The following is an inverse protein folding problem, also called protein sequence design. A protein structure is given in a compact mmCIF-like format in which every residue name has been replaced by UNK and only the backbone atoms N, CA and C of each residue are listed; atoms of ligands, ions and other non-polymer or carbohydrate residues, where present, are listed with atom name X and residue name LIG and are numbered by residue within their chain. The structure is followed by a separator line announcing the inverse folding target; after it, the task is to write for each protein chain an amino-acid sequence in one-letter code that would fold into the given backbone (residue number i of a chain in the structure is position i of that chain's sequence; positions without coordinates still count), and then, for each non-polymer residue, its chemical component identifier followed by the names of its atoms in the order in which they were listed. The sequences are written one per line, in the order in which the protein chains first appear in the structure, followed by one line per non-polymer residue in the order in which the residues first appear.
data_IF_117368133187
#
_entry.id   IF_117368133187
#
_cell.length_a   1.000
_cell.length_b   1.000
_cell.length_c   1.000
_cell.angle_alpha   90.00
_cell.angle_beta   90.00
_cell.angle_gamma   90.00
#
_symmetry.space_group_name_H-M   'P 1'
#
loop_
_entity.id
_entity.type
_entity.pdbx_description
1 polymer ?
#
# COMPACT_ATOMS: atom_id res chain seq x y z
N UNK A 1 -3.44 0.11 -16.45
CA UNK A 1 -2.31 0.69 -15.80
C UNK A 1 -1.81 1.74 -16.19
N UNK A 2 -1.98 3.04 -16.12
CA UNK A 2 -1.38 4.19 -16.56
C UNK A 2 -0.36 4.91 -15.37
N UNK A 3 1.13 4.96 -15.69
CA UNK A 3 1.73 5.80 -14.31
C UNK A 3 1.26 7.24 -14.05
N UNK A 4 0.56 7.65 -14.78
CA UNK A 4 -0.73 8.64 -14.50
C UNK A 4 -1.27 8.47 -13.44
N UNK A 5 -1.92 7.24 -12.87
CA UNK A 5 -3.07 7.45 -12.06
C UNK A 5 -2.53 6.88 -10.61
N UNK A 6 -0.92 6.90 -11.12
CA UNK A 6 -0.55 6.48 -9.64
C UNK A 6 0.02 7.66 -9.10
N UNK A 7 0.39 8.46 -9.78
CA UNK A 7 0.72 9.74 -9.54
C UNK A 7 -0.26 10.42 -8.96
N UNK A 8 -1.59 10.72 -9.95
CA UNK A 8 -3.08 11.49 -9.33
C UNK A 8 -3.17 10.80 -7.95
N UNK A 9 -3.20 9.39 -7.86
CA UNK A 9 -3.50 8.97 -6.31
C UNK A 9 -2.44 9.37 -5.22
N UNK A 10 -1.71 9.71 -5.48
CA UNK A 10 -0.73 9.83 -4.97
C UNK A 10 -0.72 11.71 -4.52
N UNK A 11 -1.37 12.25 -5.23
CA UNK A 11 -1.44 13.69 -5.06
C UNK A 11 -2.64 14.05 -4.39
N UNK A 12 -3.54 13.25 -4.63
CA UNK A 12 -5.16 12.84 -4.01
C UNK A 12 -4.69 12.43 -2.58
N UNK A 13 -3.71 11.65 -1.68
CA UNK A 13 -3.91 11.44 -0.63
C UNK A 13 -2.75 12.42 -0.01
N UNK A 14 -2.00 12.94 -0.60
CA UNK A 14 -1.23 13.87 -0.18
C UNK A 14 -2.21 15.09 0.30
N UNK A 15 -3.22 15.76 -0.54
CA UNK A 15 -3.93 17.11 -0.06
C UNK A 15 -5.40 16.17 -0.18
N UNK A 16 -5.50 14.98 0.50
CA UNK A 16 -6.57 14.64 0.74
C UNK A 16 -7.88 15.13 1.82
N UNK A 17 -8.67 15.90 1.32
CA UNK A 17 -9.87 16.81 2.44
C UNK A 17 -10.93 15.46 2.75
N UNK A 18 -11.16 14.58 2.07
CA UNK A 18 -12.28 14.08 2.34
C UNK A 18 -12.64 13.34 3.57
N UNK A 19 -13.45 13.54 3.73
CA UNK A 19 -14.29 12.94 5.42
C UNK A 19 -14.53 10.95 5.25
N UNK A 20 -14.32 10.64 6.54
CA UNK A 20 -14.46 9.41 6.58
C UNK A 20 -15.76 8.78 5.99
N UNK A 21 -16.90 9.78 6.50
CA UNK A 21 -18.55 9.44 5.56
C UNK A 21 -18.21 9.71 4.18
N UNK A 22 -17.87 10.27 3.44
CA UNK A 22 -17.27 10.43 2.03
C UNK A 22 -16.28 8.87 1.81
N UNK A 23 -15.43 8.37 2.10
CA UNK A 23 -14.75 7.60 1.81
C UNK A 23 -15.96 6.33 1.71
N UNK A 24 -16.55 6.43 2.89
CA UNK A 24 -17.57 4.65 2.98
C UNK A 24 -18.43 5.29 1.88
N UNK A 25 -19.15 6.25 1.90
CA UNK A 25 -20.19 6.81 1.05
C UNK A 25 -19.69 5.71 -0.36
N UNK A 26 -18.33 6.43 -1.12
CA UNK A 26 -17.89 5.65 -2.34
C UNK A 26 -18.13 4.23 -2.24
N UNK A 27 -17.08 3.58 -0.79
CA UNK A 27 -16.89 1.96 -0.45
C UNK A 27 -18.50 1.38 -1.19
N UNK A 28 -19.16 2.05 -0.46
CA UNK A 28 -20.85 1.50 -0.92
C UNK A 28 -21.77 1.82 -2.22
N UNK A 29 -21.40 2.63 -2.77
CA UNK A 29 -21.56 2.87 -4.39
C UNK A 29 -20.74 1.75 -5.28
N UNK A 30 -20.07 1.11 -4.59
CA UNK A 30 -18.51 0.73 -5.56
C UNK A 30 -18.63 -1.05 -5.10
N UNK A 31 -19.73 -1.72 -4.92
CA UNK A 31 -20.17 -2.73 -4.47
C UNK A 31 -19.19 -4.28 -5.05
N UNK A 32 -19.22 -4.26 -6.90
CA UNK A 32 -18.70 -4.88 -8.07
C UNK A 32 -17.04 -4.82 -7.40
N UNK A 33 -15.99 -4.06 -6.70
CA UNK A 33 -15.02 -3.98 -7.03
C UNK A 33 -14.52 -3.77 -5.38
N UNK A 34 -15.30 -4.53 -4.63
CA UNK A 34 -15.30 -4.28 -2.87
C UNK A 34 -14.06 -4.89 -2.56
N UNK A 35 -13.82 -6.26 -3.35
CA UNK A 35 -12.68 -7.35 -3.13
C UNK A 35 -11.37 -7.31 -3.65
N UNK A 36 -11.25 -6.28 -4.39
CA UNK A 36 -10.19 -5.79 -5.10
C UNK A 36 -9.55 -4.47 -4.78
N UNK A 37 -8.89 -3.59 -3.93
CA UNK A 37 -8.45 -2.86 -3.55
C UNK A 37 -7.64 -2.29 -4.64
N UNK A 38 -7.13 -2.94 -5.69
CA UNK A 38 -6.48 -2.14 -6.77
C UNK A 38 -7.46 -1.08 -7.83
N UNK A 39 -8.27 -2.19 -7.93
CA UNK A 39 -9.58 -1.36 -8.54
C UNK A 39 -10.16 -0.51 -8.06
N UNK A 40 -10.57 -0.82 -6.32
CA UNK A 40 -10.94 1.05 -5.65
C UNK A 40 -10.49 1.85 -5.72
N UNK A 41 -8.81 2.02 -5.29
CA UNK A 41 -8.10 2.76 -5.53
C UNK A 41 -7.89 3.88 -6.72
N UNK A 42 -8.15 2.62 -7.87
CA UNK A 42 -8.17 3.43 -8.99
C UNK A 42 -9.01 3.96 -9.59
N UNK A 43 -10.10 3.42 -9.28
CA UNK A 43 -11.65 4.14 -9.20
C UNK A 43 -12.01 5.32 -8.40
N UNK A 44 -11.00 5.59 -7.45
CA UNK A 44 -11.34 6.61 -6.29
C UNK A 44 -10.79 7.92 -7.02
N UNK A 45 -9.34 6.92 -7.73
CA UNK A 45 -8.35 8.06 -8.41
C UNK A 45 -9.14 8.80 -9.39
N UNK A 46 -10.20 8.17 -10.28
CA UNK A 46 -10.71 8.59 -11.41
C UNK A 46 -12.00 9.43 -11.23
N UNK A 47 -12.91 9.23 -9.73
CA UNK A 47 -13.60 9.91 -9.60
C UNK A 47 -13.68 11.06 -9.06
N UNK A 48 -12.40 11.41 -8.05
CA UNK A 48 -11.85 12.62 -7.34
C UNK A 48 -10.71 13.19 -7.95
N UNK A 49 -10.33 12.73 -9.51
CA UNK A 49 -9.21 13.59 -10.53
C UNK A 49 -9.90 14.94 -10.16
N UNK A 50 -10.89 15.39 -10.77
CA UNK A 50 -11.07 16.76 -10.64
C UNK A 50 -10.70 18.13 -9.32
N UNK A 51 -10.43 17.21 -8.27
CA UNK A 51 -10.25 17.73 -7.07
C UNK A 51 -8.48 18.29 -7.43
N UNK A 52 -7.94 18.01 -8.23
CA UNK A 52 -6.50 18.33 -8.53
C UNK A 52 -6.49 19.70 -9.09
N UNK A 53 -5.76 20.12 -8.69
CA UNK A 53 -4.95 21.35 -9.33
C UNK A 53 -4.78 21.25 -11.33
N UNK A 54 -5.16 21.56 -12.25
CA UNK A 54 -5.18 21.51 -13.72
C UNK A 54 -3.88 22.37 -14.28
N UNK A 55 -2.85 22.15 -15.13
CA UNK A 55 -3.45 20.20 -15.51
C UNK A 55 -2.43 19.30 -14.70
N UNK A 56 -3.45 18.37 -14.81
CA UNK A 56 -2.86 17.16 -14.06
C UNK A 56 -1.14 16.66 -13.84
N UNK A 57 -1.30 16.44 -12.74
CA UNK A 57 0.52 16.56 -12.53
C UNK A 57 0.42 14.78 -13.02
N UNK A 58 -0.10 13.86 -13.54
CA UNK A 58 -0.36 12.59 -13.85
C UNK A 58 0.37 12.75 -15.47
N UNK A 59 -1.07 13.65 -16.25
CA UNK A 59 -0.85 13.65 -17.45
C UNK A 59 0.59 14.34 -18.02
N UNK A 60 1.11 15.50 -17.56
CA UNK A 60 2.30 15.95 -17.51
C UNK A 60 3.55 15.05 -17.74
N UNK A 61 3.60 14.57 -16.43
CA UNK A 61 4.61 13.28 -16.20
C UNK A 61 4.96 11.86 -17.44
N UNK A 62 3.34 11.24 -17.92
CA UNK A 62 3.47 10.48 -18.25
C UNK A 62 3.87 10.89 -20.30
N UNK A 63 3.08 11.94 -20.28
CA UNK A 63 3.44 12.59 -21.70
C UNK A 63 5.05 13.05 -21.61
N UNK A 64 5.53 13.71 -20.36
CA UNK A 64 7.23 13.58 -20.83
C UNK A 64 7.83 12.81 -20.94
N UNK A 65 7.42 11.63 -20.08
CA UNK A 65 8.04 10.19 -20.23
C UNK A 65 7.99 9.37 -21.21
N UNK A 66 6.62 9.80 -22.26
CA UNK A 66 6.51 9.39 -23.58
C UNK A 66 7.03 9.75 -24.31
N UNK A 67 7.30 11.58 -24.51
CA UNK A 67 8.41 11.88 -25.54
C UNK A 67 9.82 11.63 -25.24
N UNK A 68 10.62 11.58 -24.37
CA UNK A 68 11.79 11.83 -23.92
C UNK A 68 11.91 10.02 -24.30
N UNK A 69 10.90 9.08 -24.24
CA UNK A 69 11.58 7.53 -24.30
C UNK A 69 11.19 7.32 -25.96
N UNK A 70 10.04 7.92 -26.71
CA UNK A 70 10.06 7.82 -28.35
C UNK A 70 11.40 8.77 -28.70
N UNK A 71 11.83 9.81 -28.35
CA UNK A 71 13.40 10.61 -29.12
C UNK A 71 14.46 8.97 -28.88
N UNK A 72 14.16 8.81 -27.27
CA UNK A 72 15.51 7.95 -27.23
C UNK A 72 15.30 6.37 -27.96
N UNK A 73 14.09 6.17 -28.38
CA UNK A 73 13.94 4.92 -29.17
C UNK A 73 14.46 5.01 -30.39
N UNK A 74 14.05 6.31 -31.13
CA UNK A 74 14.47 7.04 -32.63
C UNK A 74 16.34 6.81 -32.31
N UNK A 75 16.45 7.65 -31.75
CA UNK A 75 18.01 7.58 -31.17
C UNK A 75 18.80 6.19 -31.49
N UNK A 76 18.43 5.22 -30.62
CA UNK A 76 18.68 3.96 -30.71
C UNK A 76 18.06 3.25 -31.77
N UNK A 77 17.51 3.63 -32.44
CA UNK A 77 17.30 2.71 -33.70
C UNK A 77 18.10 3.05 -34.96
N UNK A 78 18.31 4.38 -35.28
CA UNK A 78 19.49 5.35 -35.93
C UNK A 78 20.80 5.13 -35.76
N UNK A 79 20.98 4.60 -34.64
CA UNK A 79 22.85 4.05 -33.89
C UNK A 79 22.26 2.60 -34.62
N UNK A 80 21.63 1.87 -33.73
CA UNK A 80 21.38 0.45 -34.75
C UNK A 80 21.79 0.02 -36.25
N UNK A 81 21.48 1.13 -37.01
CA UNK A 81 20.56 1.67 -38.61
C UNK A 81 22.44 1.53 -38.92
N UNK A 82 23.04 2.58 -38.13
CA UNK A 82 24.49 3.27 -38.22
C UNK A 82 25.56 1.86 -38.28
N UNK A 83 25.17 1.34 -37.04
CA UNK A 83 26.64 0.70 -36.70
C UNK A 83 26.45 -0.74 -37.27
N UNK A 84 25.42 -0.82 -37.91
CA UNK A 84 24.85 -2.11 -38.77
C UNK A 84 25.98 -1.70 -40.13
N UNK A 85 25.46 -0.20 -40.48
CA UNK A 85 26.34 -0.08 -42.08
C UNK A 85 27.68 -0.03 -41.35
N UNK A 86 28.32 0.75 -40.19
CA UNK A 86 29.71 0.48 -40.17
C UNK A 86 30.22 -0.75 -39.90
N UNK A 87 30.02 -1.61 -39.04
CA UNK A 87 29.88 -3.27 -39.07
C UNK A 87 30.07 -3.89 -40.53
N UNK A 88 29.41 -3.81 -41.05
CA UNK A 88 29.38 -4.22 -42.59
C UNK A 88 29.38 -3.13 -43.95
N UNK A 89 30.87 -2.14 -43.50
CA UNK A 89 31.09 -0.96 -44.63
C UNK A 89 32.04 -2.20 -45.14
N UNK A 90 31.91 -2.24 -46.54
CA UNK A 90 32.72 -2.95 -47.91
C UNK A 90 33.52 -1.63 -48.41
N UNK A 91 35.07 -1.90 -48.55
CA UNK A 91 34.86 -1.05 -49.76
C UNK A 91 35.65 -1.63 -51.27
N UNK A 92 35.40 -2.97 -51.20
CA UNK A 92 35.94 -3.65 -52.35
C UNK A 92 37.50 -4.36 -51.84
N UNK A 93 38.36 -3.34 -51.32
CA UNK A 93 39.51 -4.14 -51.06
C UNK A 93 39.84 -5.27 -49.36
N UNK A 94 39.09 -4.68 -48.87
CA UNK A 94 39.02 -5.96 -48.08
C UNK A 94 37.78 -6.65 -47.71
N UNK A 95 37.31 -8.07 -47.20
CA UNK A 95 35.98 -8.78 -46.58
C UNK A 95 35.85 -8.15 -45.28
N UNK A 96 34.61 -7.78 -45.22
CA UNK A 96 33.70 -8.02 -43.77
C UNK A 96 33.77 -8.81 -42.84
N UNK A 97 34.38 -8.65 -42.27
CA UNK A 97 34.77 -9.43 -40.86
C UNK A 97 33.38 -9.89 -40.15
N UNK A 98 33.44 -10.85 -39.96
CA UNK A 98 31.83 -11.71 -39.53
C UNK A 98 31.53 -11.77 -37.94
N UNK A 99 33.43 -11.70 -37.46
CA UNK A 99 33.06 -11.97 -36.05
C UNK A 99 33.12 -10.81 -35.45
N UNK A 100 33.11 -9.94 -35.72
CA UNK A 100 32.96 -8.37 -35.32
C UNK A 100 31.19 -8.22 -35.49
N UNK A 101 30.74 -8.73 -36.10
CA UNK A 101 29.40 -8.54 -36.33
C UNK A 101 28.52 -9.41 -35.48
N UNK A 102 28.98 -10.71 -35.44
CA UNK A 102 28.68 -12.19 -34.41
C UNK A 102 29.01 -11.45 -33.07
N UNK A 103 29.70 -10.53 -32.48
CA UNK A 103 29.97 -9.84 -31.58
C UNK A 103 28.90 -9.04 -30.79
N UNK A 104 28.57 -8.16 -31.78
CA UNK A 104 27.46 -7.69 -31.65
C UNK A 104 25.90 -7.61 -32.06
N UNK A 105 25.80 -8.76 -32.53
CA UNK A 105 24.19 -9.58 -32.29
C UNK A 105 24.20 -10.43 -31.40
N UNK A 106 25.12 -11.56 -31.36
CA UNK A 106 24.70 -12.60 -30.37
C UNK A 106 25.09 -12.28 -28.91
N UNK A 107 26.56 -12.06 -28.91
CA UNK A 107 27.33 -11.78 -27.29
C UNK A 107 26.82 -10.82 -26.81
N UNK A 108 26.90 -9.65 -27.40
CA UNK A 108 26.45 -8.42 -26.47
C UNK A 108 25.12 -8.34 -26.16
N UNK A 109 24.19 -8.55 -27.51
CA UNK A 109 22.51 -9.04 -26.76
C UNK A 109 22.73 -10.11 -25.71
N UNK A 110 23.23 -10.99 -25.70
CA UNK A 110 23.36 -12.36 -24.48
C UNK A 110 23.69 -11.70 -23.13
N UNK A 111 25.09 -10.78 -23.13
CA UNK A 111 25.40 -10.21 -22.60
C UNK A 111 24.69 -8.94 -21.32
N UNK A 112 23.83 -8.26 -22.61
CA UNK A 112 22.81 -7.16 -21.46
C UNK A 112 21.31 -7.80 -21.12
N UNK A 113 21.68 -8.88 -21.75
CA UNK A 113 20.01 -9.87 -21.06
C UNK A 113 20.48 -10.14 -19.86
N UNK A 114 21.77 -10.56 -19.40
CA UNK A 114 22.05 -11.51 -18.44
C UNK A 114 22.20 -10.46 -17.37
N UNK A 115 22.83 -9.52 -17.49
CA UNK A 115 22.42 -8.01 -17.13
C UNK A 115 21.16 -7.85 -16.68
N UNK A 116 20.52 -7.74 -16.74
CA UNK A 116 19.16 -7.57 -17.13
C UNK A 116 18.27 -8.13 -16.46
N UNK A 117 18.52 -9.87 -16.34
CA UNK A 117 17.92 -10.80 -15.87
C UNK A 117 18.42 -10.67 -14.21
N UNK A 118 19.90 -10.25 -14.03
CA UNK A 118 20.30 -10.49 -12.44
C UNK A 118 19.77 -8.69 -11.75
N UNK A 119 19.80 -7.61 -12.52
CA UNK A 119 19.07 -6.52 -12.58
C UNK A 119 17.11 -7.23 -12.30
N UNK A 120 16.48 -7.87 -12.58
CA UNK A 120 15.27 -8.00 -12.22
C UNK A 120 15.20 -8.94 -11.18
N UNK A 121 15.84 -10.26 -10.47
CA UNK A 121 16.06 -10.83 -9.34
C UNK A 121 17.04 -10.19 -8.07
N UNK A 122 17.60 -8.71 -8.13
CA UNK A 122 18.24 -8.21 -7.43
C UNK A 122 17.22 -7.11 -7.14
N UNK A 123 16.20 -6.30 -7.82
CA UNK A 123 15.21 -5.35 -7.21
C UNK A 123 14.76 -5.83 -5.90
N UNK A 124 14.30 -6.74 -5.15
CA UNK A 124 13.91 -7.30 -4.01
C UNK A 124 14.94 -7.11 -2.89
N UNK A 125 16.17 -7.26 -3.47
CA UNK A 125 17.27 -7.01 -2.13
C UNK A 125 18.37 -5.89 -1.96
N UNK A 126 18.01 -5.29 -2.84
CA UNK A 126 18.81 -4.20 -3.12
C UNK A 126 18.31 -2.94 -2.30
N UNK A 127 18.83 -3.09 -0.35
CA UNK A 127 18.80 -2.01 0.14
C UNK A 127 19.69 -0.51 0.00
N UNK A 128 21.12 -1.53 0.14
CA UNK A 128 22.36 -0.46 0.53
C UNK A 128 23.54 -0.67 -0.70
N UNK A 129 23.79 -1.90 -1.73
CA UNK A 129 24.96 -2.08 -2.15
C UNK A 129 25.46 -1.63 -3.39
N UNK A 130 24.48 -1.03 -4.09
CA UNK A 130 25.04 -0.94 -5.67
C UNK A 130 23.86 0.07 -6.32
N UNK A 131 23.94 1.42 -5.61
CA UNK A 131 22.71 2.05 -5.76
C UNK A 131 23.01 2.95 -6.90
N UNK A 132 24.07 2.99 -7.32
CA UNK A 132 24.76 3.95 -8.52
C UNK A 132 24.25 2.76 -9.87
N UNK A 133 24.55 1.26 -9.60
CA UNK A 133 23.99 0.17 -10.69
C UNK A 133 22.52 0.38 -10.79
N UNK A 134 21.83 0.73 -10.12
CA UNK A 134 20.55 0.84 -9.86
C UNK A 134 19.92 1.63 -11.00
N UNK A 135 18.86 0.87 -11.95
CA UNK A 135 18.35 1.45 -12.75
C UNK A 135 17.47 3.18 -12.15
N UNK A 136 16.81 2.73 -10.98
CA UNK A 136 16.38 3.90 -10.25
C UNK A 136 17.17 4.97 -9.82
N UNK A 137 18.35 4.84 -9.96
CA UNK A 137 19.54 5.79 -10.00
C UNK A 137 19.84 6.54 -11.08
N UNK A 138 19.67 5.83 -12.02
CA UNK A 138 19.32 6.37 -13.57
C UNK A 138 18.12 7.41 -14.16
N UNK A 139 17.31 6.93 -13.56
CA UNK A 139 15.76 7.47 -14.06
C UNK A 139 15.79 8.76 -13.12
N UNK A 140 16.34 8.46 -11.73
CA UNK A 140 16.06 10.35 -11.03
C UNK A 140 17.02 11.12 -11.60
N UNK A 141 18.22 11.31 -12.58
CA UNK A 141 19.14 11.82 -13.22
C UNK A 141 18.16 12.08 -14.55
N UNK A 142 17.69 11.10 -15.19
CA UNK A 142 17.13 11.62 -16.29
C UNK A 142 15.95 12.26 -16.11
N UNK A 143 15.25 11.80 -15.01
CA UNK A 143 13.79 12.81 -15.01
C UNK A 143 14.59 14.11 -14.67
N UNK A 144 15.33 14.69 -13.38
CA UNK A 144 15.80 15.98 -13.10
C UNK A 144 16.43 16.88 -14.40
N UNK A 145 17.48 15.93 -15.09
CA UNK A 145 17.64 16.67 -16.37
C UNK A 145 16.50 17.51 -17.52
N UNK A 146 15.44 16.20 -17.45
CA UNK A 146 14.26 16.84 -18.36
C UNK A 146 13.30 17.50 -17.36
N UNK A 147 13.11 17.40 -16.28
CA UNK A 147 12.40 18.15 -15.26
C UNK A 147 12.80 19.90 -15.50
N UNK A 148 14.20 20.16 -15.34
CA UNK A 148 14.72 21.37 -15.14
C UNK A 148 14.36 22.24 -16.36
N UNK A 149 14.17 21.52 -17.71
CA UNK A 149 13.55 22.10 -18.69
C UNK A 149 12.36 22.48 -18.88
N UNK A 150 11.25 21.79 -18.17
CA UNK A 150 9.76 22.19 -17.79
C UNK A 150 9.28 22.21 -17.04
N UNK A 151 9.90 23.71 -15.91
CA UNK A 151 9.48 24.20 -15.19
C UNK A 151 8.09 23.41 -14.07
N UNK A 152 8.70 21.87 -13.89
CA UNK A 152 7.71 21.07 -12.85
C UNK A 152 8.60 20.31 -11.80
N UNK A 153 7.94 20.52 -10.83
CA UNK A 153 8.68 20.39 -9.59
C UNK A 153 8.36 18.72 -9.19
N UNK A 154 9.21 17.89 -9.91
CA UNK A 154 9.21 16.61 -10.07
C UNK A 154 9.56 16.04 -8.65
N UNK A 155 10.52 16.57 -7.77
CA UNK A 155 10.84 16.88 -6.92
C UNK A 155 9.60 16.17 -5.41
N UNK A 156 8.60 17.45 -5.84
CA UNK A 156 7.29 17.07 -4.61
C UNK A 156 7.12 15.15 -4.75
N UNK A 157 7.45 14.33 -5.68
CA UNK A 157 6.35 12.88 -6.33
C UNK A 157 7.98 11.85 -5.98
N UNK A 158 7.45 11.21 -4.98
CA UNK A 158 8.50 10.26 -4.87
C UNK A 158 7.70 8.80 -5.09
N UNK A 159 8.62 8.75 -6.50
CA UNK A 159 8.15 7.42 -6.99
C UNK A 159 8.50 6.40 -6.11
N UNK A 160 7.74 5.33 -5.52
CA UNK A 160 8.48 4.27 -5.48
C UNK A 160 9.70 3.45 -6.00
N UNK A 161 10.68 3.10 -5.48
CA UNK A 161 11.84 2.49 -6.09
C UNK A 161 11.28 1.63 -7.07
N UNK A 162 10.79 0.29 -6.37
CA UNK A 162 10.63 -0.83 -7.06
C UNK A 162 10.04 -0.10 -8.23
N UNK A 163 8.74 0.35 -8.24
CA UNK A 163 8.41 0.68 -9.82
C UNK A 163 9.26 1.45 -10.86
N UNK A 164 10.04 2.96 -10.47
CA UNK A 164 11.00 3.14 -11.06
C UNK A 164 11.67 2.20 -11.48
N UNK A 165 12.15 1.17 -11.16
CA UNK A 165 13.21 0.27 -11.22
C UNK A 165 12.57 -0.61 -12.93
N UNK A 166 11.23 -1.33 -12.61
CA UNK A 166 10.35 -1.65 -13.54
C UNK A 166 10.52 -1.08 -14.76
N UNK A 167 10.32 0.45 -15.03
CA UNK A 167 10.33 1.12 -15.27
C UNK A 167 11.89 1.07 -16.51
N UNK A 168 12.19 1.73 -15.76
CA UNK A 168 13.93 1.73 -16.80
C UNK A 168 14.21 0.45 -17.31
N UNK A 169 14.06 -0.84 -16.79
CA UNK A 169 14.12 -2.25 -17.08
C UNK A 169 13.24 -1.90 -17.82
N UNK A 170 11.76 -1.63 -18.44
CA UNK A 170 11.26 -2.29 -19.74
C UNK A 170 11.75 -1.03 -20.55
N UNK A 171 11.64 -0.13 -20.57
CA UNK A 171 12.64 0.71 -21.67
C UNK A 171 13.42 0.80 -21.94
N UNK A 172 14.36 0.15 -21.03
CA UNK A 172 15.98 -0.11 -21.78
C UNK A 172 15.62 -1.55 -22.67
N UNK A 173 14.61 -2.83 -22.36
CA UNK A 173 14.68 -3.58 -22.91
C UNK A 173 13.72 -2.59 -24.29
N UNK A 174 13.30 -2.01 -24.50
CA UNK A 174 12.61 -1.14 -25.93
C UNK A 174 13.67 -1.01 -26.23
N UNK A 175 14.53 -0.05 -26.14
CA UNK A 175 15.43 1.19 -26.89
C UNK A 175 16.50 -0.18 -27.29
N UNK A 176 16.95 -0.79 -26.69
CA UNK A 176 17.90 -2.38 -26.84
C UNK A 176 17.14 -3.41 -27.93
N UNK A 177 15.75 -3.31 -28.51
CA UNK A 177 15.19 -3.83 -29.36
C UNK A 177 15.08 -3.02 -30.57
N UNK A 178 14.36 -1.69 -30.21
CA UNK A 178 14.98 -0.72 -31.46
C UNK A 178 16.52 -0.89 -31.79
N UNK A 179 17.65 -0.56 -31.36
CA UNK A 179 18.91 -0.75 -31.42
C UNK A 179 19.04 -2.03 -32.90
N UNK A 180 18.10 -3.31 -32.46
CA UNK A 180 18.85 -4.28 -32.69
C UNK A 180 17.91 -4.15 -34.10
N UNK A 181 16.55 -4.01 -34.41
CA UNK A 181 15.53 -3.79 -34.87
C UNK A 181 16.53 -2.75 -36.48
N UNK A 182 16.94 -1.89 -35.90
CA UNK A 182 18.21 -0.47 -36.59
C UNK A 182 18.93 -1.32 -37.35
N UNK A 183 19.55 -2.22 -36.82
CA UNK A 183 21.12 -3.50 -37.28
C UNK A 183 20.70 -4.20 -38.23
N UNK A 184 19.28 -4.78 -37.60
CA UNK A 184 19.07 -5.93 -38.59
C UNK A 184 18.07 -5.15 -40.15
N UNK A 185 17.46 -3.55 -40.44
CA UNK A 185 17.57 -3.24 -41.06
C UNK A 185 18.55 -2.64 -42.58
N UNK A 186 19.83 -2.25 -41.13
CA UNK A 186 20.97 -2.16 -41.77
C UNK A 186 21.47 -3.41 -42.81
N UNK A 187 21.74 -4.40 -42.15
CA UNK A 187 21.88 -6.01 -42.71
C UNK A 187 20.94 -5.94 -43.91
N UNK A 188 19.88 -6.48 -43.91
CA UNK A 188 19.10 -6.50 -45.14
C UNK A 188 19.10 -5.34 -45.86
N UNK A 189 19.14 -4.15 -45.70
CA UNK A 189 19.37 -2.78 -46.39
C UNK A 189 20.75 -3.13 -47.35
N UNK A 190 21.47 -3.42 -46.71
CA UNK A 190 23.28 -3.36 -47.50
C UNK A 190 23.31 -4.52 -48.16
N UNK A 191 22.96 -6.04 -47.77
CA UNK A 191 22.36 -7.27 -48.74
C UNK A 191 21.77 -6.87 -49.82
N UNK A 192 20.79 -5.95 -50.01
CA UNK A 192 19.89 -6.29 -50.74
C UNK A 192 20.84 -5.14 -51.97
N UNK A 193 21.73 -3.96 -51.38
CA UNK A 193 22.12 -2.66 -52.19
C UNK A 193 23.49 -3.21 -52.91
N UNK A 194 24.34 -4.02 -52.21
CA UNK A 194 25.62 -4.13 -52.23
C UNK A 194 25.99 -5.37 -52.14
N UNK A 195 26.99 -6.15 -53.44
CA UNK A 195 27.65 -7.09 -53.20
C UNK A 195 28.41 -7.16 -52.52
N UNK A 196 28.13 -7.98 -50.99
CA UNK A 196 29.52 -7.76 -49.90
C UNK A 196 29.55 -9.14 -49.83
N UNK A 197 31.27 -9.03 -50.39
CA UNK A 197 32.15 -10.45 -49.58
C UNK A 197 32.64 -10.23 -48.31
N UNK A 198 31.78 -11.72 -47.27
CA UNK A 198 31.86 -12.14 -45.87
C UNK A 198 33.53 -12.57 -45.95
N UNK A 199 34.03 -12.67 -44.72
CA UNK A 199 35.09 -13.78 -44.16
C UNK A 199 35.20 -13.50 -42.77
N UNK A 200 35.69 -14.68 -42.33
CA UNK A 200 36.29 -14.49 -40.90
C UNK A 200 37.66 -14.58 -40.77
N UNK A 201 38.08 -13.75 -39.97
CA UNK A 201 39.59 -13.97 -39.42
C UNK A 201 39.63 -13.42 -37.82
N UNK A 202 40.39 -14.21 -37.45
CA UNK A 202 40.69 -13.92 -35.64
C UNK A 202 42.07 -14.27 -35.62
N UNK A 203 42.77 -13.14 -34.53
CA UNK A 203 43.97 -13.44 -33.46
C UNK A 203 44.58 -14.84 -32.86
N UNK A 204 43.42 -15.15 -32.66
CA UNK A 204 43.06 -16.70 -31.93
C UNK A 204 43.29 -17.95 -32.94
N UNK A 205 44.25 -18.80 -32.60
CA UNK A 205 44.60 -20.28 -33.85
C UNK A 205 43.66 -20.60 -33.69
N UNK A 206 42.09 -20.57 -34.54
CA UNK A 206 40.89 -21.24 -34.37
C UNK A 206 41.05 -22.14 -36.02
N UNK A 207 41.03 -23.45 -36.07
CA UNK A 207 40.73 -24.35 -37.14
C UNK A 207 39.55 -24.09 -37.55
N UNK A 208 39.19 -23.91 -38.66
CA UNK A 208 38.14 -24.36 -39.72
C UNK A 208 36.98 -25.11 -39.25
N UNK A 209 36.91 -26.42 -38.40
CA UNK A 209 36.57 -27.25 -37.94
C UNK A 209 35.92 -27.10 -36.48
N UNK A 210 36.68 -26.60 -35.85
CA UNK A 210 36.52 -25.99 -34.66
C UNK A 210 35.29 -24.42 -34.63
N UNK A 211 35.79 -24.15 -35.94
CA UNK A 211 34.49 -22.52 -35.75
C UNK A 211 33.35 -23.03 -36.74
N UNK A 212 33.11 -23.80 -37.51
CA UNK A 212 31.73 -24.60 -38.28
C UNK A 212 31.04 -25.33 -36.76
N UNK A 213 32.01 -26.27 -35.82
CA UNK A 213 31.29 -26.75 -34.73
C UNK A 213 30.16 -25.79 -33.87
N UNK A 214 31.13 -24.24 -33.54
CA UNK A 214 30.71 -23.32 -33.21
C UNK A 214 29.54 -22.66 -33.40
N UNK A 215 29.85 -22.76 -35.06
CA UNK A 215 28.61 -21.80 -35.33
C UNK A 215 27.60 -22.58 -35.45
N UNK A 216 27.48 -24.44 -35.54
CA UNK A 216 26.64 -25.14 -35.96
C UNK A 216 25.91 -24.94 -34.26
N UNK A 217 26.18 -25.11 -33.25
CA UNK A 217 26.27 -24.77 -31.79
C UNK A 217 25.00 -23.56 -31.50
N UNK A 218 25.58 -22.31 -32.36
CA UNK A 218 24.98 -21.01 -32.56
C UNK A 218 23.34 -21.21 -33.21
N UNK A 219 24.10 -22.25 -34.64
CA UNK A 219 22.67 -22.07 -35.07
C UNK A 219 21.61 -23.22 -34.43
N UNK A 220 21.54 -24.02 -33.25
CA UNK A 220 20.57 -24.78 -32.69
C UNK A 220 19.45 -24.37 -32.86
N UNK A 221 18.94 -22.86 -33.09
CA UNK A 221 17.07 -22.52 -33.01
C UNK A 221 16.78 -22.72 -34.48
N UNK A 222 17.67 -23.01 -34.73
CA UNK A 222 17.46 -23.19 -36.58
C UNK A 222 17.55 -24.27 -37.29
N UNK A 223 18.63 -24.73 -36.93
CA UNK A 223 19.27 -26.18 -38.01
C UNK A 223 18.87 -26.76 -38.32
N UNK A 224 17.53 -26.88 -37.64
CA UNK A 224 16.90 -28.62 -37.95
C UNK A 224 15.64 -28.26 -39.37
N UNK A 225 15.45 -26.78 -39.52
CA UNK A 225 14.16 -26.51 -40.45
C UNK A 225 14.57 -25.48 -40.77
N UNK A 226 15.46 -24.61 -41.43
CA UNK A 226 16.55 -23.93 -41.92
C UNK A 226 17.79 -24.09 -42.29
N UNK A 227 18.16 -25.41 -42.46
CA UNK A 227 19.68 -25.73 -42.60
C UNK A 227 20.12 -24.62 -43.77
N UNK A 228 19.36 -24.28 -44.75
CA UNK A 228 20.05 -23.23 -45.31
C UNK A 228 20.51 -22.38 -45.23
N UNK A 229 20.49 -22.14 -43.63
CA UNK A 229 21.00 -20.69 -43.05
C UNK A 229 22.35 -21.12 -42.05
N UNK A 230 22.73 -22.13 -42.52
CA UNK A 230 23.57 -22.82 -41.27
C UNK A 230 25.03 -22.87 -42.74
N UNK A 231 26.19 -22.60 -41.98
CA UNK A 231 27.30 -22.18 -43.12
C UNK A 231 28.13 -23.72 -43.58
N UNK A 232 27.84 -24.18 -44.27
CA UNK A 232 28.46 -25.03 -44.73
C UNK A 232 30.23 -24.90 -44.51
N UNK A 233 31.51 -26.38 -43.92
CA UNK A 233 31.98 -26.13 -43.83
C UNK A 233 33.29 -25.87 -44.86
N UNK A 234 32.58 -26.28 -46.05
CA UNK A 234 33.24 -25.43 -47.39
C UNK A 234 33.13 -23.97 -47.25
N UNK A 235 32.19 -23.44 -47.12
CA UNK A 235 31.83 -21.63 -46.91
C UNK A 235 32.89 -21.37 -46.07
N UNK A 236 33.22 -21.92 -44.65
CA UNK A 236 33.86 -21.52 -43.80
C UNK A 236 35.37 -21.45 -44.45
N UNK A 237 35.77 -22.35 -44.62
CA UNK A 237 37.13 -22.90 -45.21
C UNK A 237 37.64 -21.82 -46.35
N UNK A 238 36.76 -21.74 -47.28
CA UNK A 238 36.85 -20.34 -48.50
C UNK A 238 36.95 -19.26 -48.10
N UNK A 239 36.10 -18.93 -46.76
CA UNK A 239 35.86 -17.45 -46.27
C UNK A 239 36.84 -17.11 -44.96
N UNK A 240 37.79 -17.94 -45.21
CA UNK A 240 38.75 -17.61 -43.89
C UNK A 240 40.19 -16.99 -44.63
N UNK A 241 40.05 -15.78 -44.07
CA UNK A 241 40.89 -14.79 -44.79
C UNK A 241 42.21 -13.90 -43.18
N UNK A 242 43.12 -13.96 -43.92
CA UNK A 242 44.50 -13.62 -43.47
C UNK A 242 44.96 -12.06 -43.82
N UNK A 243 45.07 -10.84 -42.90
CA UNK A 243 45.01 -9.89 -43.47
C UNK A 243 46.61 -9.22 -43.58
N UNK A 244 47.57 -10.21 -43.68
CA UNK A 244 48.97 -9.93 -43.86
C UNK A 244 49.40 -10.64 -45.27
N UNK A 245 48.83 -10.90 -46.08
CA UNK A 245 48.58 -11.59 -47.61
C UNK A 245 48.57 -10.11 -48.42
N UNK A 246 48.64 -9.00 -48.21
CA UNK A 246 48.15 -7.55 -49.00
C UNK A 246 47.73 -7.79 -50.23
N UNK A 247 47.21 -8.96 -50.55
CA UNK A 247 45.68 -9.01 -51.94
C UNK A 247 44.68 -9.92 -51.69
N UNK A 248 43.91 -9.43 -51.95
CA UNK A 248 42.79 -10.47 -52.25
C UNK A 248 43.21 -11.61 -52.82
N UNK A 249 43.00 -13.04 -52.21
CA UNK A 249 43.39 -14.06 -52.73
C UNK A 249 42.46 -13.84 -54.36
N UNK A 250 43.10 -14.16 -55.25
CA UNK A 250 42.21 -14.38 -56.78
C UNK A 250 41.05 -15.47 -56.70
N UNK A 251 41.36 -16.09 -55.85
CA UNK A 251 39.98 -17.36 -55.55
C UNK A 251 38.78 -17.04 -54.41
N UNK A 252 39.09 -16.34 -53.72
CA UNK A 252 37.77 -15.36 -53.03
C UNK A 252 37.22 -14.50 -53.80
N UNK A 253 38.14 -13.62 -54.84
CA UNK A 253 37.19 -12.99 -55.66
C UNK A 253 36.85 -13.55 -56.91
N UNK A 254 37.21 -14.98 -57.36
CA UNK A 254 36.06 -15.79 -58.35
C UNK A 254 35.27 -16.08 -57.37
N UNK A 255 35.13 -16.64 -55.72
CA UNK A 255 34.22 -16.97 -55.31
C UNK A 255 33.35 -16.05 -54.46
N UNK A 256 33.13 -14.56 -54.91
CA UNK A 256 32.87 -13.71 -53.80
C UNK A 256 31.11 -14.28 -53.80
N UNK A 257 30.36 -14.62 -54.80
CA UNK A 257 28.85 -15.05 -54.67
C UNK A 257 28.56 -16.07 -53.67
N UNK A 258 29.44 -16.97 -53.17
CA UNK A 258 29.65 -17.90 -52.38
C UNK A 258 29.56 -17.36 -50.68
N UNK A 259 30.85 -16.48 -51.00
CA UNK A 259 31.10 -15.30 -49.73
C UNK A 259 29.50 -14.88 -49.15
N UNK A 260 28.70 -14.08 -50.22
CA UNK A 260 27.84 -13.44 -50.01
C UNK A 260 26.84 -14.49 -48.98
N UNK A 261 26.76 -15.97 -49.15
CA UNK A 261 25.67 -16.48 -48.55
C UNK A 261 25.60 -16.13 -47.47
N UNK A 262 26.98 -15.85 -46.48
CA UNK A 262 26.85 -15.31 -44.81
C UNK A 262 25.77 -14.84 -44.37
N UNK A 263 24.84 -13.90 -45.51
CA UNK A 263 24.03 -13.57 -44.93
C UNK A 263 22.77 -13.89 -44.08
N UNK A 264 22.14 -15.13 -44.55
CA UNK A 264 21.17 -15.97 -44.37
C UNK A 264 21.53 -16.58 -42.74
N UNK A 265 22.81 -16.61 -42.48
CA UNK A 265 23.47 -16.63 -41.05
C UNK A 265 23.08 -15.92 -39.77
N UNK A 266 23.80 -14.65 -40.77
CA UNK A 266 24.08 -13.53 -39.68
C UNK A 266 22.26 -12.73 -39.45
N UNK A 267 21.43 -12.71 -40.40
CA UNK A 267 20.03 -12.61 -40.33
C UNK A 267 19.41 -13.37 -39.46
N UNK A 268 19.19 -14.58 -39.43
CA UNK A 268 19.15 -16.00 -38.47
C UNK A 268 19.97 -15.32 -36.69
N UNK A 269 21.00 -15.10 -36.49
CA UNK A 269 21.35 -15.14 -35.83
C UNK A 269 20.95 -13.48 -35.06
N UNK A 270 20.72 -12.29 -36.15
CA UNK A 270 19.99 -11.09 -35.20
C UNK A 270 18.96 -11.55 -34.77
N UNK A 271 18.27 -11.89 -35.82
CA UNK A 271 16.53 -12.01 -35.55
C UNK A 271 16.90 -13.27 -33.96
N UNK A 272 17.40 -13.83 -34.03
CA UNK A 272 16.71 -15.06 -32.72
C UNK A 272 17.44 -14.34 -31.43
N UNK A 273 18.90 -14.18 -31.40
CA UNK A 273 19.38 -13.50 -30.55
C UNK A 273 19.51 -12.12 -30.25
N UNK A 274 19.48 -11.69 -30.44
CA UNK A 274 19.15 -10.19 -30.84
C UNK A 274 17.37 -9.46 -30.68
N UNK A 275 16.90 -9.97 -31.80
CA UNK A 275 15.39 -9.47 -31.74
C UNK A 275 14.68 -10.71 -30.66
N UNK A 276 14.47 -11.83 -30.86
CA UNK A 276 13.09 -13.12 -30.46
C UNK A 276 13.43 -12.92 -29.15
N UNK A 277 14.42 -13.26 -28.42
CA UNK A 277 14.96 -13.72 -26.83
C UNK A 277 14.76 -11.92 -26.11
N UNK A 278 15.03 -11.11 -27.37
CA UNK A 278 14.79 -9.66 -26.24
C UNK A 278 13.32 -8.88 -26.17
N UNK A 279 12.92 -9.71 -27.54
CA UNK A 279 11.15 -9.61 -27.40
C UNK A 279 10.63 -10.47 -26.13
N UNK A 280 11.26 -11.25 -25.97
CA UNK A 280 10.52 -12.00 -24.67
C UNK A 280 10.97 -11.67 -23.35
N UNK A 281 12.01 -11.43 -23.11
CA UNK A 281 12.44 -10.05 -22.46
C UNK A 281 11.66 -8.72 -21.99
N UNK A 282 11.66 -8.27 -23.31
CA UNK A 282 10.38 -7.42 -22.75
C UNK A 282 9.30 -7.40 -22.32
N UNK A 283 8.42 -8.68 -22.99
CA UNK A 283 7.31 -8.88 -22.37
C UNK A 283 7.45 -9.27 -20.97
N UNK A 284 8.55 -9.99 -20.18
CA UNK A 284 8.74 -10.42 -19.21
C UNK A 284 8.99 -9.03 -17.87
N UNK A 285 9.83 -8.25 -18.51
CA UNK A 285 9.45 -6.95 -17.85
C UNK A 285 7.98 -5.96 -17.98
N UNK A 286 7.35 -5.80 -18.98
CA UNK A 286 5.74 -5.24 -18.93
C UNK A 286 5.16 -6.35 -18.59
N UNK A 287 5.34 -7.51 -17.77
CA UNK A 287 4.67 -7.99 -16.72
C UNK A 287 4.93 -7.82 -15.35
N UNK A 288 6.36 -7.78 -15.33
CA UNK A 288 6.87 -6.91 -14.00
C UNK A 288 6.57 -5.85 -13.63
N UNK A 289 6.61 -4.43 -14.66
CA UNK A 289 6.26 -3.57 -14.53
C UNK A 289 4.40 -3.58 -14.11
N UNK A 290 3.76 -4.33 -14.39
CA UNK A 290 2.04 -4.46 -14.48
C UNK A 290 2.40 -4.89 -12.39
N UNK A 291 2.87 -6.07 -12.26
CA UNK A 291 2.77 -6.16 -10.91
C UNK A 291 3.38 -5.22 -9.60
N UNK A 292 4.38 -4.33 -10.47
CA UNK A 292 5.00 -3.52 -9.45
C UNK A 292 4.12 -2.33 -9.35
N UNK A 293 3.58 -2.06 -10.32
CA UNK A 293 2.52 -0.89 -10.17
C UNK A 293 1.40 -1.53 -9.13
N UNK A 294 0.61 -2.82 -9.54
CA UNK A 294 0.04 -3.06 -8.24
C UNK A 294 0.45 -2.76 -6.57
N UNK A 295 1.56 -3.33 -6.42
CA UNK A 295 2.52 -3.64 -5.12
C UNK A 295 2.64 -2.04 -4.91
N UNK A 296 2.86 -0.87 -5.61
CA UNK A 296 3.32 0.21 -5.47
C UNK A 296 2.12 0.76 -4.97
N UNK A 297 1.14 0.58 -5.77
CA UNK A 297 -0.21 1.53 -5.43
C UNK A 297 -0.73 1.40 -3.56
N UNK A 298 -0.67 -0.24 -3.50
CA UNK A 298 -1.06 -0.64 -2.21
C UNK A 298 0.07 -0.25 -1.26
N UNK A 299 1.00 -0.22 -1.10
CA UNK A 299 2.35 0.72 -0.06
C UNK A 299 2.34 2.30 -0.32
N UNK A 300 1.34 2.85 -0.92
CA UNK A 300 1.48 4.08 -0.63
C UNK A 300 1.26 4.53 0.35
N UNK A 301 1.72 5.40 0.99
CA UNK A 301 1.20 6.14 2.09
C UNK A 301 -0.19 6.68 2.33
N UNK A 302 -1.15 5.96 3.32
CA UNK A 302 -2.32 6.88 2.83
C UNK A 302 -3.48 5.86 2.60
N UNK A 303 -2.78 4.81 1.19
CA UNK A 303 -3.92 4.11 0.98
C UNK A 303 -4.30 3.41 1.89
N UNK A 304 -3.74 2.44 2.81
CA UNK A 304 -4.48 1.39 3.17
C UNK A 304 -5.68 1.82 4.25
N UNK A 305 -5.56 3.18 4.67
CA UNK A 305 -6.30 3.98 5.10
C UNK A 305 -7.56 4.83 4.53
N UNK A 306 -7.21 4.88 3.60
CA UNK A 306 -8.24 4.87 2.23
C UNK A 306 -8.91 3.45 2.29
N UNK A 307 -8.21 2.75 2.33
CA UNK A 307 -9.13 1.84 1.76
C UNK A 307 -9.94 0.77 2.92
N UNK A 308 -8.97 1.05 3.97
CA UNK A 308 -10.09 1.04 5.52
C UNK A 308 -11.47 1.85 5.48
N UNK A 309 -11.35 2.94 5.18
CA UNK A 309 -12.58 3.92 5.65
C UNK A 309 -13.04 3.55 4.59
N UNK A 310 -12.98 2.99 3.43
CA UNK A 310 -13.84 2.63 1.78
C UNK A 310 -14.77 0.80 2.85
N UNK A 311 -13.95 0.47 3.05
CA UNK A 311 -14.37 -0.93 3.36
C UNK A 311 -15.08 -1.31 4.67
N UNK A 312 -14.70 -0.23 5.99
CA UNK A 312 -15.05 -0.49 7.32
C UNK A 312 -16.21 0.18 7.50
N UNK A 313 -17.36 -0.18 8.15
CA UNK A 313 -18.43 0.23 8.98
C UNK A 313 -18.25 1.36 9.20
N UNK A 314 -18.73 2.95 9.58
CA UNK A 314 -19.23 3.69 10.36
C UNK A 314 -19.19 3.66 11.47
N UNK A 315 -19.02 3.12 13.01
CA UNK A 315 -19.83 2.83 14.57
C UNK A 315 -19.35 4.28 15.33
N UNK A 316 -20.59 5.04 15.02
CA UNK A 316 -20.83 6.58 16.19
C UNK A 316 -21.36 5.92 17.64
N UNK A 317 -20.90 5.92 18.72
CA UNK A 317 -21.90 5.35 19.52
C UNK A 317 -22.89 7.34 19.99
N UNK A 318 -24.15 7.05 19.60
CA UNK A 318 -24.98 7.84 19.93
C UNK A 318 -25.51 8.14 21.36
N UNK A 319 -25.44 9.28 22.59
CA UNK A 319 -26.13 8.79 23.35
C UNK A 319 -27.51 9.95 23.16
N UNK A 320 -28.69 9.24 23.65
CA UNK A 320 -29.98 9.90 22.97
C UNK A 320 -30.35 10.87 24.00
N UNK A 321 -29.52 10.93 24.95
CA UNK A 321 -29.42 12.49 26.01
C UNK A 321 -28.21 13.37 26.33
N UNK A 322 -28.59 14.42 25.90
CA UNK A 322 -26.88 15.45 26.20
C UNK A 322 -26.96 15.32 27.92
N UNK A 323 -25.64 14.83 28.33
CA UNK A 323 -25.35 14.71 29.41
C UNK A 323 -25.31 16.44 30.04
N UNK A 324 -26.72 16.03 31.14
CA UNK A 324 -26.66 17.57 31.29
C UNK A 324 -25.50 17.98 32.69
N UNK A 325 -24.69 18.34 32.86
CA UNK A 325 -23.92 18.66 33.81
C UNK A 325 -24.87 20.02 34.32
N UNK A 326 -25.35 19.06 35.76
CA UNK A 326 -25.83 20.11 36.51
C UNK A 326 -24.86 20.46 37.43
N UNK A 327 -25.10 21.74 37.33
CA UNK A 327 -23.66 22.19 37.69
C UNK A 327 -23.81 22.28 39.29
N UNK A 328 -22.55 22.06 40.24
CA UNK A 328 -22.81 21.61 41.28
C UNK A 328 -23.10 22.86 42.41
N UNK A 329 -24.34 22.81 42.65
CA UNK A 329 -24.24 23.94 43.65
C UNK A 329 -23.72 24.01 45.13
N UNK A 330 -22.48 24.52 44.97
CA UNK A 330 -21.27 24.64 46.48
C UNK A 330 -22.44 25.65 47.11
N UNK A 331 -22.84 25.00 47.35
CA UNK A 331 -24.51 25.60 48.85
C UNK A 331 -24.25 24.56 49.79
N UNK A 332 -24.69 25.04 51.02
CA UNK A 332 -24.75 23.79 52.65
C UNK A 332 -25.88 23.04 51.84
N UNK A 333 -25.74 21.58 51.71
CA UNK A 333 -26.97 21.03 52.07
C UNK A 333 -27.63 21.15 53.51
N UNK A 334 -28.82 21.92 53.40
CA UNK A 334 -29.69 22.73 54.61
C UNK A 334 -30.44 21.18 54.92
N UNK A 335 -30.82 20.39 53.76
CA UNK A 335 -31.77 18.97 54.20
C UNK A 335 -31.24 18.09 55.66
N UNK A 336 -31.12 18.47 56.48
CA UNK A 336 -30.66 17.37 57.69
C UNK A 336 -31.36 16.88 58.53
N UNK A 337 -31.38 15.80 59.01
CA UNK A 337 -32.17 15.33 60.54
C UNK A 337 -31.40 15.08 61.27
N UNK A 338 -31.84 15.99 62.81
CA UNK A 338 -30.73 15.27 63.72
C UNK A 338 -30.99 14.24 64.62
N UNK A 339 -32.64 13.99 64.64
CA UNK A 339 -33.54 13.14 65.48
C UNK A 339 -34.12 12.12 64.80
N UNK A 340 -34.35 10.89 64.32
CA UNK A 340 -35.36 10.05 63.90
C UNK A 340 -36.49 9.92 64.36
N UNK A 341 -37.35 10.05 63.97
CA UNK A 341 -38.98 10.42 64.56
C UNK A 341 -39.21 8.30 65.33
N UNK A 342 -40.24 7.83 65.76
CA UNK A 342 -40.19 6.83 66.10
C UNK A 342 -40.86 5.95 65.33
N UNK A 343 -41.71 6.52 64.44
CA UNK A 343 -42.40 5.53 63.41
C UNK A 343 -42.02 6.19 61.70
N UNK A 344 -42.24 5.23 61.01
CA UNK A 344 -41.91 5.62 59.42
C UNK A 344 -42.93 4.85 58.73
N UNK A 345 -43.51 5.20 57.59
CA UNK A 345 -44.03 4.22 56.75
C UNK A 345 -43.71 2.63 56.08
N UNK A 346 -42.71 3.09 55.64
CA UNK A 346 -41.56 2.13 54.86
C UNK A 346 -39.84 2.27 55.39
N UNK A 347 -39.65 1.76 55.97
CA UNK A 347 -38.00 1.09 55.65
C UNK A 347 -37.11 0.41 54.73
N UNK A 348 -36.16 1.12 54.57
CA UNK A 348 -35.80 0.18 53.13
C UNK A 348 -33.94 0.39 53.69
N UNK A 349 -33.63 -0.84 53.16
CA UNK A 349 -31.59 -1.40 53.36
C UNK A 349 -31.18 -0.98 51.91
N UNK A 350 -30.33 -0.51 51.59
CA UNK A 350 -29.75 -0.31 50.43
C UNK A 350 -28.40 -1.11 50.38
N UNK A 351 -28.54 -2.86 49.59
CA UNK A 351 -27.69 -3.60 49.99
C UNK A 351 -27.42 -4.44 51.31
N UNK A 352 -28.34 -4.62 52.20
CA UNK A 352 -28.46 -4.47 53.55
C UNK A 352 -29.88 -5.90 53.50
N UNK A 353 -29.24 -7.09 54.08
CA UNK A 353 -30.00 -8.04 54.10
C UNK A 353 -31.35 -7.51 54.90
N UNK A 354 -32.67 -8.09 54.66
CA UNK A 354 -33.83 -8.08 55.46
C UNK A 354 -33.47 -8.07 57.06
N UNK A 355 -32.60 -9.32 57.15
CA UNK A 355 -32.95 -9.92 58.78
C UNK A 355 -31.69 -8.90 59.60
N UNK A 356 -30.59 -8.12 58.76
CA UNK A 356 -30.27 -6.87 59.58
C UNK A 356 -30.85 -5.75 59.39
N UNK A 357 -31.76 -5.51 58.42
CA UNK A 357 -32.50 -4.11 58.91
C UNK A 357 -33.06 -4.25 60.35
N UNK A 358 -34.02 -5.72 60.07
CA UNK A 358 -34.94 -5.57 61.35
C UNK A 358 -33.99 -5.42 62.82
N UNK A 359 -32.70 -5.62 63.02
CA UNK A 359 -31.70 -5.90 64.40
C UNK A 359 -31.50 -3.84 64.06
N UNK A 360 -31.21 -3.50 62.83
CA UNK A 360 -30.89 -2.25 63.17
C UNK A 360 -32.75 -1.38 63.63
N UNK A 361 -33.56 -1.52 63.02
CA UNK A 361 -34.30 -0.90 63.71
C UNK A 361 -34.69 -1.08 65.21
N UNK A 362 -34.92 -2.00 65.68
CA UNK A 362 -35.14 -2.69 67.32
C UNK A 362 -33.84 -1.63 67.46
N UNK A 363 -32.48 -1.85 67.05
CA UNK A 363 -31.01 -1.11 68.26
C UNK A 363 -31.90 0.42 67.98
N UNK A 364 -32.62 1.22 66.87
CA UNK A 364 -32.76 2.30 67.32
C UNK A 364 -34.16 2.87 67.37
N UNK A 365 -34.99 1.90 67.57
CA UNK A 365 -36.72 1.69 68.30
C UNK A 365 -37.05 2.58 67.28
N UNK A 366 -36.91 2.09 66.34
CA UNK A 366 -37.90 2.30 64.92
C UNK A 366 -39.13 1.66 64.85
N UNK A 367 -40.18 2.32 64.43
CA UNK A 367 -41.43 1.09 63.93
C UNK A 367 -42.00 1.74 62.65
N UNK A 368 -41.86 0.32 61.71
CA UNK A 368 -42.21 0.45 60.46
C UNK A 368 -42.73 -0.80 60.03
N UNK A 369 -44.18 -0.50 59.32
CA UNK A 369 -45.37 -1.90 59.30
C UNK A 369 -44.36 -2.28 57.95
N UNK A 370 -43.22 -1.87 57.27
CA UNK A 370 -42.94 -2.44 55.92
C UNK A 370 -41.24 -1.92 56.04
N UNK A 371 -40.75 -3.14 55.61
CA UNK A 371 -39.25 -3.40 55.74
C UNK A 371 -38.65 -3.83 54.11
N UNK A 372 -37.70 -3.28 53.76
CA UNK A 372 -37.82 -3.79 52.44
C UNK A 372 -36.14 -3.63 52.44
N UNK A 373 -35.63 -4.80 51.53
CA UNK A 373 -34.04 -4.94 50.85
C UNK A 373 -34.27 -4.17 49.78
N UNK A 374 -33.19 -3.81 49.27
CA UNK A 374 -32.99 -2.68 48.28
C UNK A 374 -31.87 -2.98 47.50
N UNK A 375 -31.28 -2.89 46.34
CA UNK A 375 -30.07 -3.06 46.07
C UNK A 375 -29.34 -4.51 45.75
N UNK A 376 -27.87 -4.18 45.33
CA UNK A 376 -27.46 -5.42 45.84
C UNK A 376 -27.73 -6.57 45.07
N UNK A 377 -28.00 -7.30 45.69
CA UNK A 377 -28.51 -8.75 45.30
C UNK A 377 -30.21 -8.96 44.19
N UNK A 378 -30.44 -7.80 44.45
CA UNK A 378 -31.75 -7.28 43.63
C UNK A 378 -31.42 -6.75 42.39
N UNK A 379 -32.66 -7.65 41.09
CA UNK A 379 -32.78 -7.63 40.25
C UNK A 379 -33.40 -5.96 40.16
N UNK A 380 -33.54 -4.84 38.55
CA UNK A 380 -33.96 -3.55 38.41
C UNK A 380 -35.39 -3.51 38.55
N UNK A 381 -35.98 -4.96 38.14
CA UNK A 381 -37.55 -4.81 38.35
C UNK A 381 -37.92 -5.08 39.69
N UNK A 382 -36.99 -5.95 40.07
CA UNK A 382 -37.64 -5.98 41.82
C UNK A 382 -37.64 -4.58 42.78
N UNK A 383 -36.51 -4.06 42.63
CA UNK A 383 -36.23 -2.33 43.02
C UNK A 383 -37.47 -1.90 42.45
N UNK A 384 -37.75 -1.80 41.54
CA UNK A 384 -39.05 -0.73 40.93
C UNK A 384 -40.16 -1.42 41.64
N UNK A 385 -40.55 -2.48 41.93
CA UNK A 385 -42.04 -3.37 42.54
C UNK A 385 -41.61 -2.64 43.88
N UNK A 386 -40.39 -2.79 44.60
CA UNK A 386 -40.47 -2.20 46.26
C UNK A 386 -40.55 -0.58 45.83
N UNK A 387 -40.32 0.18 44.84
CA UNK A 387 -40.39 1.84 45.31
C UNK A 387 -41.96 2.13 44.57
N UNK A 388 -42.59 1.23 43.60
CA UNK A 388 -44.01 1.05 43.71
C UNK A 388 -45.09 0.82 44.67
N UNK A 389 -44.42 -0.06 46.09
CA UNK A 389 -45.03 -0.31 47.03
C UNK A 389 -45.05 0.60 48.31
N UNK A 390 -43.79 1.86 47.95
CA UNK A 390 -43.65 2.55 48.80
C UNK A 390 -44.18 3.54 49.00
N UNK A 391 -44.54 4.85 49.73
CA UNK A 391 -45.35 5.28 50.31
C UNK A 391 -44.97 5.94 51.58
N UNK A 392 -45.89 7.80 52.07
CA UNK A 392 -45.42 8.55 52.72
C UNK A 392 -43.88 8.67 53.27
N UNK A 393 -43.38 8.50 54.40
CA UNK A 393 -42.19 8.91 54.81
C UNK A 393 -41.52 7.77 54.93
N UNK A 394 -40.26 7.82 54.25
CA UNK A 394 -39.21 6.20 53.98
C UNK A 394 -37.89 6.57 54.68
N UNK A 395 -37.33 5.97 55.41
CA UNK A 395 -35.78 5.85 56.11
C UNK A 395 -35.31 4.70 55.08
N UNK A 396 -34.11 5.08 54.46
CA UNK A 396 -33.40 4.27 53.59
C UNK A 396 -32.05 4.45 54.25
N UNK A 397 -31.69 3.03 54.80
CA UNK A 397 -30.69 2.55 55.57
C UNK A 397 -29.28 2.34 54.43
N UNK A 398 -27.99 2.82 54.54
CA UNK A 398 -26.68 2.90 53.86
C UNK A 398 -25.50 2.26 54.87
N UNK A 399 -25.17 1.91 54.29
CA UNK A 399 -23.34 1.79 54.66
C UNK A 399 -22.56 2.56 54.74
N UNK A 400 -22.35 3.66 55.80
CA UNK A 400 -21.45 5.01 55.37
C UNK A 400 -20.09 4.46 55.05
N UNK A 401 -19.14 3.47 55.20
CA UNK A 401 -18.23 3.05 54.44
C UNK A 401 -18.11 3.21 53.00
N UNK A 402 -18.96 2.77 52.48
CA UNK A 402 -19.35 2.37 51.11
C UNK A 402 -19.56 4.17 50.49
N UNK A 403 -19.43 4.49 49.27
CA UNK A 403 -19.41 5.71 48.50
C UNK A 403 -20.61 5.33 47.94
N UNK A 404 -21.61 6.80 47.80
CA UNK A 404 -23.08 6.24 47.10
C UNK A 404 -22.57 6.23 45.91
N UNK A 405 -23.10 5.20 45.07
CA UNK A 405 -22.72 5.01 43.57
C UNK A 405 -23.74 5.63 42.80
N UNK A 406 -23.25 5.69 41.23
CA UNK A 406 -24.43 5.89 40.31
C UNK A 406 -26.16 5.32 40.15
N UNK A 407 -26.57 3.94 40.59
CA UNK A 407 -27.16 3.09 40.53
C UNK A 407 -28.26 3.46 42.27
N UNK A 408 -27.61 3.84 43.47
CA UNK A 408 -27.90 4.65 44.14
C UNK A 408 -28.67 5.35 44.32
N UNK A 409 -27.54 6.52 43.09
CA UNK A 409 -28.83 7.46 42.91
C UNK A 409 -29.80 7.81 41.82
N UNK A 410 -29.73 6.48 41.21
CA UNK A 410 -30.83 6.67 40.38
C UNK A 410 -31.81 5.61 40.93
N UNK A 411 -32.21 5.13 41.89
CA UNK A 411 -33.00 4.39 42.93
C UNK A 411 -33.34 5.65 43.15
N UNK A 412 -32.54 6.16 44.07
CA UNK A 412 -32.91 7.42 44.96
C UNK A 412 -33.68 7.82 44.77
N UNK A 413 -33.29 9.08 43.38
CA UNK A 413 -34.27 9.96 42.73
C UNK A 413 -35.52 9.36 42.20
N UNK A 414 -35.41 8.43 41.24
CA UNK A 414 -37.23 7.72 41.05
C UNK A 414 -37.77 7.14 42.66
N UNK A 415 -37.31 6.68 43.94
CA UNK A 415 -37.85 6.58 45.22
C UNK A 415 -38.37 8.11 45.17
N UNK A 416 -37.82 9.01 45.59
CA UNK A 416 -38.11 10.55 46.05
C UNK A 416 -39.11 10.67 45.18
N UNK A 417 -39.39 10.91 43.97
CA UNK A 417 -40.02 11.74 42.99
C UNK A 417 -41.45 10.70 43.94
N UNK A 418 -42.00 9.78 44.49
CA UNK A 418 -42.87 9.12 44.44
C UNK A 418 -43.38 9.38 45.92
N UNK A 419 -42.31 9.11 47.04
CA UNK A 419 -42.92 9.14 48.52
C UNK A 419 -42.80 10.80 48.81
N UNK A 420 -43.02 11.08 50.19
CA UNK A 420 -43.54 12.21 50.59
C UNK A 420 -42.18 12.89 50.98
N UNK A 421 -41.13 12.20 51.36
CA UNK A 421 -39.96 12.14 52.20
C UNK A 421 -39.31 10.92 52.20
N UNK A 422 -37.65 11.50 51.77
CA UNK A 422 -36.65 10.27 51.95
C UNK A 422 -36.05 10.35 53.10
N UNK A 423 -35.22 9.21 54.14
CA UNK A 423 -34.11 10.03 55.15
C UNK A 423 -33.34 9.05 54.92
N UNK A 424 -32.47 9.24 53.97
CA UNK A 424 -30.36 8.78 54.14
C UNK A 424 -30.44 8.39 55.44
N UNK A 425 -30.17 7.63 56.12
CA UNK A 425 -29.16 6.96 56.87
C UNK A 425 -27.92 6.41 57.09
N UNK A 426 -26.97 7.28 56.67
CA UNK A 426 -25.71 6.10 57.17
C UNK A 426 -25.33 5.33 58.59
N UNK A 427 -25.26 4.18 58.69
CA UNK A 427 -25.39 3.33 59.34
C UNK A 427 -23.72 2.79 59.49
N UNK A 428 -22.77 2.79 60.62
CA UNK A 428 -21.51 2.09 60.77
C UNK A 428 -21.81 0.70 60.69
N UNK A 429 -20.69 0.07 61.18
CA UNK A 429 -20.70 -1.39 61.84
C UNK A 429 -21.17 -1.84 63.15
N UNK A 430 -21.71 -2.94 63.07
CA UNK A 430 -22.73 -3.36 64.52
C UNK A 430 -21.48 -3.70 65.59
N UNK A 431 -20.42 -3.71 65.61
CA UNK A 431 -19.31 -3.59 66.20
C UNK A 431 -18.87 -2.60 67.36
N UNK A 432 -20.02 -1.05 66.04
CA UNK A 432 -19.50 0.24 66.86
C UNK A 432 -20.96 0.76 67.24
N UNK A 433 -21.89 0.07 67.76
CA UNK A 433 -23.23 0.49 67.82
C UNK A 433 -23.87 1.27 66.65
N UNK A 434 -23.39 0.91 65.24
CA UNK A 434 -23.42 1.96 64.04
C UNK A 434 -23.56 2.80 64.20
N UNK A 435 -22.63 3.48 64.85
CA UNK A 435 -22.15 4.80 64.97
C UNK A 435 -21.37 5.16 63.98
N UNK A 436 -21.35 6.78 63.41
CA UNK A 436 -20.92 6.53 61.61
C UNK A 436 -19.73 8.15 62.33
N UNK A 437 -18.38 8.14 61.47
CA UNK A 437 -17.77 9.45 61.69
C UNK A 437 -17.99 10.29 60.80
N UNK A 438 -17.62 11.81 61.30
CA UNK A 438 -18.02 13.06 60.35
C UNK A 438 -17.44 12.89 59.12
N UNK A 439 -16.58 12.33 58.53
CA UNK A 439 -16.13 12.02 57.49
C UNK A 439 -16.96 11.27 56.30
N UNK A 440 -17.27 10.02 56.94
CA UNK A 440 -18.56 9.50 56.29
C UNK A 440 -19.69 10.20 56.03
N UNK A 441 -20.50 10.65 56.74
CA UNK A 441 -21.49 11.36 56.46
C UNK A 441 -21.25 12.89 55.38
N UNK A 442 -19.94 13.67 55.87
CA UNK A 442 -19.39 14.55 55.00
C UNK A 442 -19.51 14.13 52.98
N UNK A 443 -19.12 12.28 52.82
CA UNK A 443 -19.27 11.93 51.95
C UNK A 443 -20.39 11.83 50.84
N UNK A 444 -21.70 11.45 52.14
CA UNK A 444 -22.81 11.29 51.33
C UNK A 444 -23.82 13.04 51.46
N UNK A 445 -23.53 13.73 52.75
CA UNK A 445 -23.90 14.80 52.43
C UNK A 445 -23.48 15.84 50.96
N UNK A 446 -22.31 15.82 51.13
CA UNK A 446 -21.60 16.21 49.53
C UNK A 446 -22.76 15.53 48.47
N UNK A 447 -22.65 14.19 48.19
CA UNK A 447 -23.18 13.64 47.14
C UNK A 447 -24.67 14.26 46.98
N UNK A 448 -25.62 13.71 48.16
CA UNK A 448 -26.80 14.40 48.56
C UNK A 448 -27.53 15.79 47.88
N UNK A 449 -25.81 16.51 47.75
CA UNK A 449 -25.93 18.09 47.92
C UNK A 449 -25.88 18.36 45.95
N UNK A 450 -25.35 17.35 45.42
CA UNK A 450 -25.42 17.19 43.79
C UNK A 450 -26.63 16.95 43.31
N UNK A 451 -27.12 15.80 44.18
CA UNK A 451 -28.52 15.68 43.49
C UNK A 451 -29.74 16.81 43.71
N UNK A 452 -29.36 17.30 44.52
CA UNK A 452 -30.47 18.79 45.30
C UNK A 452 -31.67 18.18 45.14
N UNK A 453 -32.62 17.38 45.31
CA UNK A 453 -34.17 16.90 45.27
C UNK A 453 -34.32 17.06 46.80
N UNK A 454 -35.45 18.15 46.61
CA UNK A 454 -36.21 18.95 47.61
C UNK A 454 -37.04 17.63 48.98
N UNK A 455 -37.23 16.53 48.51
CA UNK A 455 -37.54 15.26 49.61
C UNK A 455 -36.59 14.28 50.08
N UNK A 456 -35.43 15.16 49.60
CA UNK A 456 -34.09 13.93 50.05
C UNK A 456 -33.68 14.95 51.34
N UNK A 457 -33.93 13.88 52.19
CA UNK A 457 -32.80 14.00 53.85
C UNK A 457 -31.38 13.51 54.22
N UNK A 458 -30.66 14.13 54.89
CA UNK A 458 -29.99 12.98 55.63
C UNK A 458 -29.78 13.07 56.76
N UNK A 459 -29.65 11.80 57.72
CA UNK A 459 -29.39 12.22 59.14
C UNK A 459 -27.61 12.31 59.62
N UNK A 460 -27.28 13.58 60.11
CA UNK A 460 -26.32 14.11 60.72
C UNK A 460 -26.01 13.58 62.09
#
# INVERSE_FOLDING_TARGET
MKLQSYIDLQALLKDDISTQAERRTFGLTHVTIKNDPVAQLLAWTAEYRNKLSKPFYGDRFESILYHITLILVMIAFVLGLFSGIGLLSYSGKEPVNLVYFLAMVVFLPLLTMTLTLVSMLWIRRAKNILVHISPAFWMEKLLLFFSKKADIDLTRFKINPLLANWIVIKRSQMLALSFSLGLFVALLGIVATKDIAFAWSTTLNISSEHFHQFLNILAFPWRNWLPSAVPSLDLIEQSHYFRLGGELNERMVAQAVLLGTWWKFLAMATLFYAIILRFFLYLLSTWGLKKAFKRALLTLEGARELLKDMNEPLITTYANKEEMRKRGRHGKYDRKVEQLDASYDVVQGWAISQKALVTICDTLSLISPDCYETGGNNTLDEDREIIHRSHGEVVLFVKAWEPPTMDFIDYLELLADRVEKVVVVPIGTAKDVYAVSDKQIDIWVRKLAELDHERVWIKV
#
